data_IF_618346593684
#
_entry.id   IF_618346593684
#
_cell.length_a   1.000
_cell.length_b   1.000
_cell.length_c   1.000
_cell.angle_alpha   90.00
_cell.angle_beta   90.00
_cell.angle_gamma   90.00
#
_symmetry.space_group_name_H-M   'P 1'
#
loop_
_entity.id
_entity.type
_entity.pdbx_description
1 polymer ?
#
# COMPACT_ATOMS: atom_id res chain seq x y z
N UNK A 1 53.12 19.19 -6.34
CA UNK A 1 52.98 19.65 -8.04
C UNK A 1 51.58 18.35 -8.41
N UNK A 2 52.21 17.17 -8.97
CA UNK A 2 51.77 16.23 -9.80
C UNK A 2 50.75 15.66 -8.15
N UNK A 3 51.12 15.02 -7.19
CA UNK A 3 50.23 14.52 -6.69
C UNK A 3 49.14 15.71 -5.63
N UNK A 4 49.68 16.96 -5.75
CA UNK A 4 48.85 18.10 -5.22
C UNK A 4 47.63 18.56 -5.62
N UNK A 5 47.75 18.17 -7.62
CA UNK A 5 47.13 18.27 -7.97
C UNK A 5 46.17 17.41 -7.79
N UNK A 6 46.54 15.73 -8.06
CA UNK A 6 45.52 14.78 -7.91
C UNK A 6 44.82 15.22 -6.40
N UNK A 7 44.87 15.64 -5.34
CA UNK A 7 44.42 15.84 -4.19
C UNK A 7 43.31 16.59 -4.67
N UNK A 8 43.72 17.88 -5.05
CA UNK A 8 42.64 19.18 -5.75
C UNK A 8 41.37 18.44 -5.89
N UNK A 9 42.08 17.41 -7.35
CA UNK A 9 41.04 17.05 -8.48
C UNK A 9 40.08 16.05 -7.57
N UNK A 10 40.64 15.20 -6.89
CA UNK A 10 39.53 14.03 -6.02
C UNK A 10 39.11 15.58 -4.99
N UNK A 11 39.14 16.06 -4.21
CA UNK A 11 38.66 16.90 -3.54
C UNK A 11 37.60 17.71 -4.65
N UNK A 12 37.76 18.27 -5.37
CA UNK A 12 36.93 18.82 -6.37
C UNK A 12 35.71 17.93 -7.20
N UNK A 13 36.20 16.88 -7.44
CA UNK A 13 35.21 15.59 -7.60
C UNK A 13 34.19 15.38 -6.48
N UNK A 14 34.84 15.54 -5.14
CA UNK A 14 33.97 14.82 -4.22
C UNK A 14 33.07 15.95 -3.87
N UNK A 15 33.32 16.80 -4.05
CA UNK A 15 32.78 18.27 -3.61
C UNK A 15 31.64 18.28 -4.46
N UNK A 16 31.62 18.33 -5.72
CA UNK A 16 30.50 17.87 -7.04
C UNK A 16 29.57 16.83 -6.38
N UNK A 17 29.91 15.82 -6.35
CA UNK A 17 29.54 14.58 -6.03
C UNK A 17 28.56 14.88 -4.14
N UNK A 18 29.06 15.56 -3.32
CA UNK A 18 28.48 15.89 -2.24
C UNK A 18 26.89 16.90 -2.34
N UNK A 19 27.86 17.94 -2.88
CA UNK A 19 26.31 19.04 -3.78
C UNK A 19 25.16 18.39 -4.73
N UNK A 20 25.89 16.89 -5.44
CA UNK A 20 24.44 16.45 -6.12
C UNK A 20 24.08 15.09 -5.34
N UNK A 21 24.45 15.16 -3.76
CA UNK A 21 24.15 14.41 -3.18
C UNK A 21 22.71 14.21 -2.47
N UNK A 22 22.16 15.48 -2.72
CA UNK A 22 20.11 15.44 -2.38
C UNK A 22 19.93 14.84 -3.33
N UNK A 23 20.02 14.71 -4.68
CA UNK A 23 19.22 14.39 -5.28
C UNK A 23 19.25 12.57 -5.80
N UNK A 24 20.61 11.98 -5.93
CA UNK A 24 20.89 10.48 -6.16
C UNK A 24 21.16 9.48 -5.08
N UNK A 25 21.13 10.00 -3.61
CA UNK A 25 21.57 8.89 -2.53
C UNK A 25 20.68 8.98 -1.36
N UNK A 26 19.56 10.00 -0.96
CA UNK A 26 18.72 9.69 -0.72
C UNK A 26 17.43 10.78 -1.20
N UNK A 27 16.84 10.40 -2.91
CA UNK A 27 15.58 10.27 -2.80
C UNK A 27 14.86 10.67 -2.47
N UNK A 28 14.18 9.61 -1.61
CA UNK A 28 12.97 8.93 -1.11
C UNK A 28 13.51 9.35 0.85
N UNK A 29 14.42 10.11 0.76
CA UNK A 29 14.76 10.02 2.40
C UNK A 29 13.31 11.51 3.04
N UNK A 30 12.59 10.87 3.92
CA UNK A 30 11.97 11.76 4.56
C UNK A 30 10.35 11.22 4.29
N UNK A 31 9.92 10.44 3.32
CA UNK A 31 8.63 9.97 3.40
C UNK A 31 8.40 8.40 4.35
N UNK A 32 7.37 8.56 5.17
CA UNK A 32 6.52 7.57 5.81
C UNK A 32 6.09 6.46 4.39
N UNK A 33 6.93 5.24 4.85
CA UNK A 33 6.37 4.35 3.47
C UNK A 33 5.55 2.94 4.28
N UNK A 34 4.91 2.43 3.71
CA UNK A 34 3.89 1.60 4.41
C UNK A 34 4.69 0.38 3.30
N UNK A 35 5.41 -0.91 3.98
CA UNK A 35 5.02 -2.19 2.82
C UNK A 35 4.24 -3.38 3.47
N UNK A 36 3.75 -3.71 2.57
CA UNK A 36 2.49 -4.63 2.62
C UNK A 36 3.09 -5.32 2.23
N UNK A 37 2.57 -7.13 2.46
CA UNK A 37 3.23 -8.25 2.10
C UNK A 37 1.66 -9.14 1.59
N UNK A 38 1.16 -9.61 0.53
CA UNK A 38 0.32 -10.09 -0.24
C UNK A 38 0.33 -11.91 0.50
N UNK A 39 -0.48 -12.63 0.71
CA UNK A 39 -0.77 -14.33 0.74
C UNK A 39 -1.98 -14.37 -0.34
N UNK A 40 -1.41 -15.49 -0.71
CA UNK A 40 -2.18 -16.38 -1.49
C UNK A 40 -3.32 -17.18 -0.86
N UNK A 41 -4.87 -17.20 -0.99
CA UNK A 41 -5.90 -17.75 0.13
C UNK A 41 -6.32 -19.06 -0.39
N UNK A 42 -5.00 -20.23 -0.36
CA UNK A 42 -5.15 -21.40 -0.87
C UNK A 42 -6.51 -22.24 0.11
N UNK A 43 -6.92 -22.08 1.42
CA UNK A 43 -7.68 -22.89 1.79
C UNK A 43 -8.90 -21.71 2.61
N UNK A 44 -9.86 -22.63 3.34
CA UNK A 44 -10.72 -22.38 3.96
C UNK A 44 -10.20 -21.55 5.27
N UNK A 45 -9.19 -22.07 5.54
CA UNK A 45 -8.56 -21.30 7.07
C UNK A 45 -8.51 -20.04 6.59
N UNK A 46 -7.55 -19.97 5.72
CA UNK A 46 -6.66 -18.48 5.23
C UNK A 46 -8.53 -17.67 4.78
N UNK A 47 -9.05 -18.31 3.80
CA UNK A 47 -10.30 -17.73 3.16
C UNK A 47 -11.40 -16.92 4.84
N UNK A 48 -11.06 -17.66 5.83
CA UNK A 48 -11.84 -17.34 6.90
C UNK A 48 -11.19 -15.89 6.95
N UNK A 49 -9.81 -16.19 7.33
CA UNK A 49 -8.68 -15.22 7.88
C UNK A 49 -8.88 -13.92 7.17
N UNK A 50 -9.15 -13.95 5.83
CA UNK A 50 -9.21 -12.64 4.94
C UNK A 50 -10.74 -12.21 5.02
N UNK A 51 -11.42 -12.34 5.14
CA UNK A 51 -13.31 -12.44 5.10
C UNK A 51 -13.09 -11.54 6.75
N UNK A 52 -12.27 -11.90 7.61
CA UNK A 52 -12.81 -11.21 8.25
C UNK A 52 -11.90 -9.70 9.18
N UNK A 53 -11.18 -9.97 8.14
CA UNK A 53 -10.29 -8.71 7.55
C UNK A 53 -11.44 -7.37 7.01
N UNK A 54 -11.53 -8.01 5.45
CA UNK A 54 -12.31 -7.33 4.55
C UNK A 54 -13.50 -6.24 4.84
N UNK A 55 -13.17 -5.28 4.72
CA UNK A 55 -14.55 -4.10 4.60
C UNK A 55 -15.63 -4.72 4.11
N UNK A 56 -15.24 -5.07 2.54
CA UNK A 56 -16.33 -5.93 1.95
C UNK A 56 -17.54 -6.89 2.68
N UNK A 57 -17.16 -7.43 3.27
CA UNK A 57 -17.62 -8.35 4.20
C UNK A 57 -18.42 -7.36 5.18
N UNK A 58 -20.04 -7.69 5.64
CA UNK A 58 -20.11 -7.33 7.01
C UNK A 58 -20.47 -8.32 7.95
N UNK A 59 -19.30 -7.93 8.95
CA UNK A 59 -19.66 -9.01 10.13
C UNK A 59 -20.35 -8.34 11.09
N UNK A 60 -21.20 -9.38 11.04
CA UNK A 60 -22.21 -9.10 12.24
C UNK A 60 -21.85 -8.90 13.69
N UNK A 61 -22.50 -7.65 14.29
CA UNK A 61 -22.41 -6.71 15.21
C UNK A 61 -24.03 -6.25 15.25
N UNK A 62 -24.37 -6.83 16.46
CA UNK A 62 -25.92 -6.91 16.74
C UNK A 62 -26.94 -5.26 16.63
N UNK A 63 -26.49 -4.25 16.02
CA UNK A 63 -26.28 -3.15 15.36
C UNK A 63 -26.41 -3.28 14.16
N UNK A 64 -24.84 -3.33 13.66
CA UNK A 64 -24.69 -3.16 12.30
C UNK A 64 -25.97 -4.40 11.52
N UNK A 65 -25.47 -5.54 11.81
CA UNK A 65 -26.79 -6.18 10.93
C UNK A 65 -28.07 -6.77 11.61
N UNK A 66 -28.87 -5.77 12.33
CA UNK A 66 -30.49 -6.09 12.32
C UNK A 66 -31.04 -6.68 11.13
N UNK A 67 -31.27 -6.25 10.11
CA UNK A 67 -31.67 -7.06 9.20
C UNK A 67 -31.38 -8.08 8.32
N UNK A 68 -30.23 -8.55 8.78
CA UNK A 68 -29.39 -9.60 8.31
C UNK A 68 -29.84 -10.65 9.04
N UNK A 69 -30.38 -10.39 9.85
CA UNK A 69 -30.45 -11.07 11.24
C UNK A 69 -32.26 -11.55 11.09
N UNK A 70 -32.98 -10.65 10.62
CA UNK A 70 -34.48 -10.71 10.60
C UNK A 70 -34.35 -11.59 9.08
N UNK A 71 -33.75 -11.41 8.24
CA UNK A 71 -33.67 -12.70 6.75
C UNK A 71 -33.57 -13.73 7.24
N UNK A 72 -32.47 -14.16 8.18
CA UNK A 72 -31.98 -15.51 8.46
C UNK A 72 -32.86 -16.15 9.29
N UNK A 73 -33.73 -15.15 9.99
CA UNK A 73 -34.23 -15.88 11.48
C UNK A 73 -35.63 -16.52 10.52
N UNK A 74 -36.15 -15.46 9.50
CA UNK A 74 -37.42 -15.72 8.79
C UNK A 74 -37.46 -16.72 7.74
N UNK A 75 -36.33 -17.38 7.12
CA UNK A 75 -36.13 -17.84 6.13
C UNK A 75 -36.53 -16.95 4.49
N UNK A 76 -36.09 -15.22 4.95
CA UNK A 76 -36.21 -14.41 3.63
C UNK A 76 -37.48 -13.64 4.78
N UNK A 77 -37.19 -12.59 4.07
CA UNK A 77 -38.24 -11.02 4.25
C UNK A 77 -38.91 -10.66 3.21
N UNK A 78 -40.07 -10.71 3.20
CA UNK A 78 -41.01 -9.77 1.80
C UNK A 78 -41.37 -8.64 2.51
N UNK A 79 -40.75 -7.48 1.62
CA UNK A 79 -40.99 -6.16 1.46
C UNK A 79 -41.78 -5.46 0.67
N UNK A 80 -42.87 -4.82 1.24
CA UNK A 80 -43.80 -3.97 0.17
C UNK A 80 -42.71 -3.28 -0.48
N UNK A 81 -42.84 -2.90 -1.69
CA UNK A 81 -42.06 -1.94 -2.49
C UNK A 81 -41.43 -2.42 -2.84
N UNK A 82 -40.22 -1.34 -3.66
CA UNK A 82 -38.56 -1.39 -4.18
C UNK A 82 -37.54 -1.17 -3.19
N UNK A 83 -36.74 -1.92 -2.63
CA UNK A 83 -35.80 -1.53 -1.42
C UNK A 83 -34.80 -0.97 -2.32
N UNK A 84 -34.24 -0.59 -2.46
CA UNK A 84 -33.18 0.37 -3.04
C UNK A 84 -32.38 -0.08 -2.01
N UNK A 85 -31.37 -1.06 -2.50
CA UNK A 85 -30.30 -1.68 -1.74
C UNK A 85 -28.87 -0.67 -2.33
N UNK A 86 -28.72 0.01 -1.60
CA UNK A 86 -26.99 0.42 -1.89
C UNK A 86 -26.28 -0.43 -0.61
N UNK A 87 -25.86 -1.52 -1.38
CA UNK A 87 -25.68 -2.62 -0.53
C UNK A 87 -24.16 -2.25 -0.43
N UNK A 88 -23.71 -1.89 0.35
CA UNK A 88 -22.07 -1.26 0.63
C UNK A 88 -21.41 -2.49 0.94
N UNK A 89 -21.68 -3.92 0.86
CA UNK A 89 -21.54 -5.11 1.32
C UNK A 89 -21.15 -6.24 0.34
N UNK A 90 -20.47 -7.05 -0.26
CA UNK A 90 -21.06 -8.47 -1.04
C UNK A 90 -20.92 -9.79 -0.31
N UNK A 91 -20.88 -9.79 1.02
CA UNK A 91 -20.84 -11.06 1.83
C UNK A 91 -21.16 -10.86 2.96
N UNK A 92 -21.93 -11.20 3.81
CA UNK A 92 -22.72 -11.40 5.28
C UNK A 92 -21.96 -12.55 6.19
N UNK A 93 -20.90 -11.91 7.19
CA UNK A 93 -20.59 -12.63 8.46
C UNK A 93 -21.40 -13.32 9.13
N UNK A 94 -22.50 -14.26 10.01
CA UNK A 94 -23.32 -14.73 10.69
C UNK A 94 -22.70 -15.69 11.39
N UNK A 95 -22.45 -15.88 12.79
CA UNK A 95 -22.36 -17.08 13.52
C UNK A 95 -20.89 -17.84 13.10
N UNK A 96 -20.14 -17.10 12.03
CA UNK A 96 -18.91 -17.87 11.91
C UNK A 96 -19.56 -18.55 10.14
N UNK A 97 -20.34 -18.13 9.52
CA UNK A 97 -20.73 -18.23 8.57
C UNK A 97 -20.98 -17.40 7.45
N UNK A 98 -21.18 -17.81 6.53
CA UNK A 98 -21.08 -16.54 5.25
C UNK A 98 -21.54 -16.90 4.17
N UNK A 99 -22.56 -15.71 3.95
CA UNK A 99 -23.84 -15.40 3.10
C UNK A 99 -23.46 -14.55 2.07
N UNK A 100 -24.53 -14.29 1.16
CA UNK A 100 -24.40 -13.76 -0.52
C UNK A 100 -26.09 -13.12 0.05
N UNK A 101 -26.43 -12.17 0.16
CA UNK A 101 -27.64 -11.35 -0.16
C UNK A 101 -28.35 -11.09 -1.51
N UNK A 102 -29.14 -11.69 -1.54
CA UNK A 102 -30.12 -11.92 -2.71
C UNK A 102 -31.18 -11.33 -2.43
N UNK A 103 -32.00 -10.44 -3.66
CA UNK A 103 -32.80 -10.00 -3.91
C UNK A 103 -33.92 -10.16 -5.08
N UNK A 104 -35.35 -11.03 -4.73
CA UNK A 104 -36.29 -11.27 -5.96
C UNK A 104 -37.07 -10.45 -5.68
N UNK A 105 -37.35 -9.29 -7.08
CA UNK A 105 -38.64 -9.00 -7.40
C UNK A 105 -39.55 -9.61 -7.75
N UNK A 106 -41.37 -9.60 -6.78
CA UNK A 106 -42.53 -10.17 -7.19
C UNK A 106 -43.18 -9.05 -7.86
N UNK A 107 -44.80 -9.73 -8.22
CA UNK A 107 -45.35 -9.11 -8.20
C UNK A 107 -46.04 -7.91 -7.34
N UNK A 108 -45.85 -8.63 -5.71
CA UNK A 108 -46.43 -8.14 -4.81
C UNK A 108 -45.39 -7.77 -3.61
N UNK A 109 -44.23 -7.63 -4.43
CA UNK A 109 -43.06 -6.80 -3.69
C UNK A 109 -41.28 -6.83 -3.64
N UNK A 110 -40.77 -7.00 -2.60
CA UNK A 110 -38.94 -7.72 -2.85
C UNK A 110 -38.98 -8.53 -1.77
N UNK A 111 -38.69 -9.39 -2.65
CA UNK A 111 -38.04 -11.07 -1.20
C UNK A 111 -36.93 -10.71 -1.11
N UNK A 112 -36.00 -9.88 0.42
CA UNK A 112 -34.57 -10.31 0.62
C UNK A 112 -34.68 -11.80 0.95
N UNK A 113 -33.21 -12.20 0.12
CA UNK A 113 -32.65 -13.74 1.02
C UNK A 113 -31.31 -14.35 1.40
N UNK A 114 -30.97 -14.60 2.21
CA UNK A 114 -29.45 -14.79 2.20
C UNK A 114 -29.30 -16.00 1.56
N UNK A 115 -28.29 -16.48 0.74
CA UNK A 115 -27.85 -17.55 -0.07
C UNK A 115 -26.21 -17.74 1.15
N UNK A 116 -26.50 -18.99 1.94
CA UNK A 116 -25.32 -19.57 1.95
C UNK A 116 -24.48 -20.00 1.40
N UNK A 117 -22.99 -19.44 2.03
CA UNK A 117 -21.57 -19.65 0.75
C UNK A 117 -20.48 -20.73 2.19
N UNK A 118 -19.81 -21.53 1.14
CA UNK A 118 -18.60 -21.97 1.78
C UNK A 118 -17.63 -21.04 1.80
N UNK A 119 -16.48 -21.10 2.99
CA UNK A 119 -15.31 -19.36 2.91
C UNK A 119 -14.98 -18.98 1.50
N UNK A 120 -14.68 -20.19 0.43
CA UNK A 120 -13.98 -20.25 -0.50
C UNK A 120 -14.88 -19.29 -1.70
N UNK A 121 -15.88 -19.72 -1.84
CA UNK A 121 -17.67 -19.06 -2.20
C UNK A 121 -17.32 -17.75 -1.75
N UNK A 122 -17.12 -17.57 -0.47
CA UNK A 122 -17.47 -16.30 -0.18
C UNK A 122 -16.08 -14.89 -0.45
N UNK A 123 -15.10 -15.46 -0.47
CA UNK A 123 -14.06 -14.98 -0.87
C UNK A 123 -14.40 -14.42 -2.59
N UNK A 124 -14.81 -15.30 -3.70
CA UNK A 124 -14.67 -15.16 -4.86
C UNK A 124 -15.93 -14.22 -4.73
N UNK A 125 -16.73 -14.14 -3.65
CA UNK A 125 -18.09 -12.75 -3.90
C UNK A 125 -17.38 -11.72 -3.39
N UNK A 126 -16.32 -11.82 -2.64
CA UNK A 126 -16.12 -10.81 -1.98
C UNK A 126 -14.76 -9.45 -3.17
N UNK A 127 -13.88 -10.52 -3.48
CA UNK A 127 -12.76 -10.20 -4.40
C UNK A 127 -13.31 -9.42 -5.36
N UNK A 128 -12.37 -8.61 -5.65
CA UNK A 128 -12.08 -7.08 -7.08
C UNK A 128 -11.32 -7.96 -7.77
N UNK A 129 -11.12 -7.72 -9.01
CA UNK A 129 -10.39 -8.14 -9.95
C UNK A 129 -9.06 -7.25 -10.31
N UNK A 130 -8.00 -7.85 -10.43
CA UNK A 130 -6.85 -7.05 -10.30
C UNK A 130 -6.32 -6.47 -11.11
N UNK A 131 -7.37 -6.07 -12.53
CA UNK A 131 -7.26 -5.59 -13.56
C UNK A 131 -8.03 -3.74 -13.13
N UNK A 132 -9.13 -4.17 -12.30
CA UNK A 132 -9.56 -2.53 -11.39
C UNK A 132 -9.26 -2.26 -10.33
N UNK A 133 -7.73 -2.70 -9.90
CA UNK A 133 -6.59 -2.37 -8.92
C UNK A 133 -5.86 -1.28 -9.25
N UNK A 134 -5.24 -0.47 -8.36
CA UNK A 134 -3.78 0.39 -8.91
C UNK A 134 -2.57 -0.71 -8.41
N UNK A 135 -1.82 -0.18 -9.57
CA UNK A 135 -0.12 -0.98 -10.07
C UNK A 135 0.43 -1.19 -8.81
N UNK A 136 0.64 -0.62 -7.39
CA UNK A 136 0.88 -1.34 -6.12
C UNK A 136 0.36 -2.57 -6.02
N UNK A 137 -0.87 -2.88 -6.07
CA UNK A 137 -0.96 -3.80 -6.00
C UNK A 137 -1.13 -5.47 -6.65
N UNK A 138 -0.97 -5.19 -8.45
CA UNK A 138 -0.55 -5.51 -9.40
C UNK A 138 1.03 -6.11 -8.74
N UNK A 139 2.02 -5.44 -8.27
CA UNK A 139 3.09 -5.38 -8.18
C UNK A 139 3.26 -6.15 -6.81
N UNK A 140 2.56 -6.06 -6.04
CA UNK A 140 2.06 -7.08 -4.55
C UNK A 140 1.71 -8.71 -4.75
N UNK A 141 1.33 -8.71 -5.66
CA UNK A 141 0.50 -9.61 -6.05
C UNK A 141 1.39 -10.87 -6.51
N UNK A 142 2.44 -9.85 -7.53
CA UNK A 142 3.20 -10.46 -8.54
C UNK A 142 4.35 -10.80 -7.28
N UNK A 143 4.61 -9.94 -6.83
CA UNK A 143 6.28 -10.08 -6.23
C UNK A 143 6.27 -10.97 -4.55
N UNK A 144 4.69 -10.53 -4.30
CA UNK A 144 4.68 -10.88 -2.55
C UNK A 144 4.53 -9.92 -1.73
N UNK A 145 5.00 -8.88 -1.96
CA UNK A 145 5.18 -7.94 -1.00
C UNK A 145 5.62 -6.10 -2.45
N UNK A 146 4.78 -5.40 -1.47
CA UNK A 146 5.48 -3.57 -2.35
C UNK A 146 5.47 -2.94 -1.05
N UNK A 147 5.77 -1.67 -1.38
CA UNK A 147 6.36 -1.01 -0.39
C UNK A 147 5.92 0.82 -0.98
N UNK A 148 4.87 1.30 -0.29
CA UNK A 148 4.08 2.28 -0.72
C UNK A 148 4.88 3.72 -0.18
N UNK A 149 5.07 4.63 -0.61
CA UNK A 149 5.76 5.90 0.21
C UNK A 149 4.56 7.06 -0.40
N UNK A 150 4.30 8.16 0.66
CA UNK A 150 3.39 8.88 0.42
C UNK A 150 1.70 8.59 0.80
N UNK A 151 0.96 8.51 -0.34
CA UNK A 151 -0.65 8.41 -0.18
C UNK A 151 -1.10 6.62 -0.02
N UNK A 152 -1.91 6.22 0.51
CA UNK A 152 -2.27 4.91 1.24
C UNK A 152 -3.04 4.64 -0.11
N UNK A 153 -3.10 3.21 -0.67
CA UNK A 153 -3.78 2.39 -1.46
C UNK A 153 -5.16 1.98 -0.67
N UNK A 154 -6.14 2.81 -1.56
CA UNK A 154 -7.08 1.59 -0.55
C UNK A 154 -7.66 0.98 -0.91
N UNK A 155 -7.49 -0.53 -1.42
CA UNK A 155 -7.33 -1.77 -1.83
C UNK A 155 -6.76 -2.43 -0.39
N UNK A 156 -5.59 -1.76 -0.14
CA UNK A 156 -4.61 -2.37 0.73
C UNK A 156 -5.40 -1.72 2.41
N UNK A 157 -5.56 -0.68 2.54
CA UNK A 157 -6.03 0.00 3.76
C UNK A 157 -7.81 -0.80 4.46
N UNK A 158 -8.44 -1.18 3.47
CA UNK A 158 -9.85 -1.98 3.00
C UNK A 158 -9.49 -3.59 3.22
N UNK A 159 -8.51 -3.98 3.14
CA UNK A 159 -8.05 -5.07 3.70
C UNK A 159 -9.18 -5.82 2.10
N UNK A 160 -8.84 -5.92 0.93
CA UNK A 160 -9.47 -5.81 0.34
C UNK A 160 -8.82 -7.22 -0.44
N UNK A 161 -10.18 -8.18 -0.85
CA UNK A 161 -9.67 -9.51 -1.49
C UNK A 161 -9.61 -9.32 -3.25
N UNK A 162 -8.36 -9.51 -3.51
CA UNK A 162 -8.13 -9.18 -4.83
C UNK A 162 -8.03 -10.75 -6.03
N UNK A 163 -8.47 -10.82 -7.09
CA UNK A 163 -8.82 -12.27 -7.80
C UNK A 163 -7.94 -11.94 -8.75
N UNK A 164 -6.93 -12.80 -9.46
CA UNK A 164 -5.63 -12.77 -10.10
C UNK A 164 -6.11 -14.26 -11.11
N UNK A 165 -6.25 -14.10 -12.18
CA UNK A 165 -6.36 -15.47 -13.18
C UNK A 165 -6.99 -16.98 -12.15
N UNK A 166 -8.33 -16.60 -11.18
CA UNK A 166 -9.06 -17.55 -10.41
C UNK A 166 -8.08 -17.55 -9.21
N UNK A 167 -7.13 -17.09 -9.16
CA UNK A 167 -6.28 -17.30 -7.60
C UNK A 167 -6.71 -15.64 -7.05
N UNK A 168 -6.61 -16.29 -5.68
CA UNK A 168 -7.22 -14.38 -4.39
C UNK A 168 -5.85 -14.27 -3.88
N UNK A 169 -5.93 -13.31 -3.42
CA UNK A 169 -4.53 -12.64 -2.50
C UNK A 169 -5.33 -11.26 -1.70
N UNK A 170 -4.73 -11.41 -0.05
CA UNK A 170 -5.21 -10.65 0.37
C UNK A 170 -3.83 -10.04 1.13
N UNK A 171 -4.03 -9.08 1.75
CA UNK A 171 -3.20 -8.36 2.73
C UNK A 171 -2.66 -9.01 4.26
N UNK A 172 -1.76 -9.86 4.50
CA UNK A 172 -1.91 -10.60 5.56
C UNK A 172 -1.46 -9.84 7.00
N UNK A 173 -0.69 -8.75 6.06
CA UNK A 173 0.21 -7.97 7.26
C UNK A 173 1.43 -6.49 6.17
N UNK A 174 1.03 -5.60 7.23
CA UNK A 174 1.69 -4.39 7.20
C UNK A 174 3.09 -3.61 8.13
N UNK A 175 3.54 -3.13 7.80
CA UNK A 175 4.76 -2.55 8.64
C UNK A 175 5.61 -1.22 8.09
N UNK A 176 5.21 -0.59 9.11
CA UNK A 176 5.85 0.93 8.79
C UNK A 176 7.23 1.06 8.42
N UNK A 177 7.88 1.69 7.37
CA UNK A 177 8.97 1.79 6.60
C UNK A 177 9.62 3.55 6.63
N UNK A 178 10.47 3.22 8.21
CA UNK A 178 11.06 4.37 8.02
C UNK A 178 11.90 4.37 7.14
N UNK A 179 12.20 5.35 6.36
CA UNK A 179 13.25 5.89 6.03
C UNK A 179 14.19 5.65 6.65
N UNK A 180 15.96 5.75 6.51
CA UNK A 180 17.17 5.91 7.52
C UNK A 180 16.95 7.23 8.65
N UNK A 181 16.63 7.78 8.05
CA UNK A 181 16.51 9.28 8.62
C UNK A 181 14.96 9.90 8.34
N UNK A 182 14.35 10.64 9.56
CA UNK A 182 13.05 10.61 9.33
C UNK A 182 13.29 11.89 8.59
N UNK A 183 11.75 12.75 8.22
CA UNK A 183 12.45 13.81 7.26
C UNK A 183 12.73 15.40 7.91
N UNK A 184 12.89 15.43 8.81
CA UNK A 184 13.90 16.44 9.93
C UNK A 184 15.30 16.06 9.67
N UNK A 185 15.89 15.13 10.05
CA UNK A 185 16.90 14.41 9.79
C UNK A 185 17.69 14.34 8.25
N UNK A 186 17.04 13.66 6.93
CA UNK A 186 17.03 13.61 6.03
C UNK A 186 17.53 14.80 5.25
N UNK A 187 16.63 15.77 5.89
CA UNK A 187 17.07 17.76 5.83
C UNK A 187 18.68 17.83 6.01
N UNK A 188 18.31 17.88 7.62
CA UNK A 188 19.90 18.05 8.16
C UNK A 188 20.80 17.38 7.36
N UNK A 189 21.08 16.32 6.94
CA UNK A 189 22.08 15.52 6.42
C UNK A 189 22.25 16.11 5.26
N UNK A 190 21.66 16.47 4.44
CA UNK A 190 21.68 16.55 2.73
C UNK A 190 22.17 18.44 2.86
N UNK A 191 21.85 18.98 4.08
CA UNK A 191 22.11 20.67 4.26
C UNK A 191 24.00 20.06 4.67
N UNK A 192 23.96 19.10 6.07
CA UNK A 192 25.52 19.13 6.06
C UNK A 192 26.43 18.71 4.97
N UNK A 193 25.36 17.75 4.28
CA UNK A 193 26.64 16.83 3.16
C UNK A 193 26.58 18.42 1.84
N UNK A 194 25.82 18.80 1.83
CA UNK A 194 25.61 20.45 0.57
C UNK A 194 26.87 21.68 1.15
N UNK A 195 26.83 21.93 2.40
CA UNK A 195 27.73 22.63 2.85
C UNK A 195 29.50 22.10 3.17
N UNK A 196 29.48 20.45 3.21
CA UNK A 196 30.97 20.20 3.22
C UNK A 196 31.06 20.12 1.64
N UNK A 197 30.00 20.19 0.46
CA UNK A 197 30.48 20.10 -0.87
C UNK A 197 30.68 21.59 -1.23
N UNK A 198 30.37 22.44 -0.69
CA UNK A 198 30.92 24.33 -0.50
C UNK A 198 32.63 24.12 -0.04
N UNK A 199 32.38 23.64 0.90
CA UNK A 199 33.41 23.39 1.49
C UNK A 199 34.53 23.07 0.69
N UNK A 200 34.23 21.51 0.46
CA UNK A 200 35.76 20.85 -0.68
C UNK A 200 35.99 22.09 -1.58
N UNK A 201 35.18 22.74 -2.09
CA UNK A 201 34.79 23.26 -3.65
C UNK A 201 35.96 24.46 -3.56
N UNK A 202 35.33 25.16 -1.84
CA UNK A 202 36.21 26.42 -1.56
C UNK A 202 37.85 26.25 -1.74
N UNK A 203 37.93 25.11 -0.99
CA UNK A 203 39.61 24.65 -0.50
C UNK A 203 40.02 24.57 -1.26
N UNK A 204 39.76 23.33 -2.50
CA UNK A 204 40.09 23.34 -3.85
C UNK A 204 40.50 24.10 -4.75
N UNK A 205 39.67 25.63 -4.82
CA UNK A 205 39.57 26.49 -5.70
C UNK A 205 40.59 27.27 -5.53
N UNK A 206 40.94 27.32 -3.75
CA UNK A 206 41.25 28.31 -2.92
C UNK A 206 43.21 27.71 -3.19
N UNK A 207 43.43 26.41 -3.16
CA UNK A 207 44.39 25.53 -3.10
C UNK A 207 44.92 25.65 -4.28
N UNK A 208 43.90 26.28 -5.45
CA UNK A 208 44.41 25.85 -7.35
C UNK A 208 45.04 27.27 -7.31
N UNK A 209 44.36 27.97 -7.06
CA UNK A 209 44.86 29.73 -7.25
C UNK A 209 46.04 30.13 -6.36
N UNK A 210 46.64 29.42 -5.08
CA UNK A 210 47.65 29.47 -4.59
C UNK A 210 48.81 28.66 -5.20
N UNK A 211 48.12 27.67 -6.25
CA UNK A 211 49.68 27.12 -6.62
C UNK A 211 50.65 28.02 -8.03
N UNK A 212 51.74 28.04 -7.49
CA UNK A 212 52.41 29.17 -8.67
C UNK A 212 52.10 28.30 -10.15
N UNK A 213 51.59 29.33 -10.96
CA UNK A 213 51.49 29.03 -12.68
C UNK A 213 52.75 28.55 -12.60
N UNK A 214 52.79 28.16 -13.95
CA UNK A 214 53.86 26.48 -14.19
C UNK A 214 54.32 28.34 -15.56
N UNK A 215 54.56 28.85 -15.18
CA UNK A 215 55.16 29.77 -16.14
C UNK A 215 56.43 30.71 -15.63
N UNK A 216 56.76 30.79 -14.28
CA UNK A 216 57.98 32.03 -14.16
C UNK A 216 59.44 30.93 -13.65
N UNK A 217 59.70 30.05 -14.79
CA UNK A 217 61.38 29.29 -14.37
C UNK A 217 61.96 29.70 -15.85
#
# INVERSE_FOLDING_TARGET
MRRELLVVGVLGLVGVGLLLNPVYLFPQGGESGHRYWTEEIGSNATAKQALYGSDDVLTTNARATALETQVLRRDGLSVNGSVRSDILYRVVSFRGEFYHPTQHQTENGTRLSLGHLTPMEAVEHAAIPLDETAQPVHTAVETGSVTVYGHPVGTFERERIVEDDGDYYWVDRWRGVSSMADEESALVLRLCAFLAGIGCLLYAGERLWRMPARGDA
#
